data_IF_504955584939
#
_entry.id   IF_504955584939
#
_cell.length_a   1.000
_cell.length_b   1.000
_cell.length_c   1.000
_cell.angle_alpha   90.00
_cell.angle_beta   90.00
_cell.angle_gamma   90.00
#
_symmetry.space_group_name_H-M   'P 1'
#
loop_
_entity.id
_entity.type
_entity.pdbx_description
1 polymer ?
#
# COMPACT_ATOMS: atom_id res chain seq x y z
N UNK A 1 5.99 13.28 -25.36
CA UNK A 1 5.17 12.80 -24.48
C UNK A 1 4.56 12.20 -24.54
N UNK A 2 3.08 11.97 -25.76
CA UNK A 2 2.05 11.38 -26.27
C UNK A 2 2.33 9.88 -26.04
N UNK A 3 3.63 8.91 -26.65
CA UNK A 3 4.13 8.16 -26.32
C UNK A 3 5.18 7.64 -25.34
N UNK A 4 5.31 8.25 -24.73
CA UNK A 4 5.52 7.83 -23.06
C UNK A 4 4.15 7.73 -22.46
N UNK A 5 2.97 8.88 -22.28
CA UNK A 5 1.69 8.12 -21.81
C UNK A 5 1.13 7.05 -22.63
N UNK A 6 0.80 6.79 -23.86
CA UNK A 6 0.73 5.66 -24.23
C UNK A 6 1.37 4.41 -24.31
N UNK A 7 2.64 4.48 -23.34
CA UNK A 7 3.41 2.96 -23.25
C UNK A 7 2.51 3.04 -21.64
N UNK A 8 3.25 4.08 -20.96
CA UNK A 8 2.14 3.60 -19.53
C UNK A 8 0.56 3.46 -19.29
N UNK A 9 -0.21 3.74 -20.02
CA UNK A 9 -1.50 3.09 -19.96
C UNK A 9 -1.35 1.71 -20.48
N UNK A 10 -0.59 1.14 -21.67
CA UNK A 10 -0.88 -0.34 -21.84
C UNK A 10 0.07 -0.67 -20.51
N UNK A 11 1.19 -0.75 -20.39
CA UNK A 11 1.65 -0.95 -18.87
C UNK A 11 1.10 -1.46 -17.68
N UNK A 12 0.10 0.03 -17.22
CA UNK A 12 -0.87 -0.26 -16.29
C UNK A 12 -1.87 -1.23 -16.47
N UNK A 13 -2.34 -1.22 -17.65
CA UNK A 13 -3.76 -2.31 -18.22
C UNK A 13 -2.78 -3.52 -18.11
N UNK A 14 -1.82 -4.38 -18.86
CA UNK A 14 -1.38 -5.36 -18.16
C UNK A 14 -1.03 -5.79 -17.04
N UNK A 15 -1.07 -4.61 -15.94
CA UNK A 15 -0.57 -5.06 -14.47
C UNK A 15 -2.00 -5.29 -13.98
N UNK A 16 -3.20 -5.01 -14.31
CA UNK A 16 -5.04 -5.31 -13.78
C UNK A 16 -5.15 -6.21 -14.83
N UNK A 17 -4.86 -6.87 -15.63
CA UNK A 17 -4.75 -7.84 -16.56
C UNK A 17 -4.46 -9.36 -15.97
N UNK A 18 -3.44 -8.94 -14.74
CA UNK A 18 -2.56 -10.36 -14.16
C UNK A 18 -3.62 -10.74 -13.07
N UNK A 19 -4.19 -11.96 -12.78
CA UNK A 19 -4.95 -12.31 -11.91
C UNK A 19 -3.95 -12.30 -10.48
N UNK A 20 -2.56 -11.67 -10.48
CA UNK A 20 -1.78 -11.69 -9.34
C UNK A 20 -1.99 -10.48 -9.17
N UNK A 21 -2.27 -9.01 -9.36
CA UNK A 21 -2.75 -7.80 -8.93
C UNK A 21 -3.74 -7.76 -8.23
N UNK A 22 -4.50 -9.00 -8.24
CA UNK A 22 -5.90 -8.37 -7.40
C UNK A 22 -5.57 -9.42 -6.36
N UNK A 23 -4.57 -10.60 -6.34
CA UNK A 23 -3.95 -11.16 -5.06
C UNK A 23 -3.42 -9.97 -3.72
N UNK A 24 -2.58 -9.36 -4.80
CA UNK A 24 -1.67 -8.22 -4.12
C UNK A 24 -2.73 -7.65 -3.24
N UNK A 25 -3.23 -6.97 -4.20
CA UNK A 25 -4.68 -5.84 -3.38
C UNK A 25 -5.64 -6.43 -2.34
N UNK A 26 -5.68 -7.92 -3.01
CA UNK A 26 -6.45 -8.33 -1.92
C UNK A 26 -5.51 -8.67 -0.99
N UNK A 27 -4.85 -9.66 -0.53
CA UNK A 27 -4.05 -10.07 0.72
C UNK A 27 -3.25 -8.30 1.30
N UNK A 28 -3.29 -7.20 0.76
CA UNK A 28 -2.74 -6.12 1.55
C UNK A 28 -4.11 -5.12 2.03
N UNK A 29 -5.58 -4.96 1.62
CA UNK A 29 -6.37 -4.75 2.22
C UNK A 29 -6.76 -5.91 3.16
N UNK A 30 -6.49 -7.38 3.36
CA UNK A 30 -6.71 -7.87 4.33
C UNK A 30 -5.76 -7.69 5.71
N UNK A 31 -4.55 -7.27 5.21
CA UNK A 31 -3.67 -7.13 5.89
C UNK A 31 -4.24 -5.98 6.62
N UNK A 32 -4.36 -4.33 6.07
CA UNK A 32 -5.01 -3.53 6.56
C UNK A 32 -5.85 -3.50 7.45
N UNK A 33 -6.84 -3.99 6.95
CA UNK A 33 -8.43 -4.48 7.62
C UNK A 33 -7.66 -4.78 9.07
N UNK A 34 -6.56 -6.14 9.30
CA UNK A 34 -6.72 -6.96 10.27
C UNK A 34 -5.56 -6.19 11.21
N UNK A 35 -4.85 -4.86 10.97
CA UNK A 35 -4.29 -3.95 11.86
C UNK A 35 -4.99 -2.85 12.10
N UNK A 36 -6.12 -2.55 11.11
CA UNK A 36 -7.07 -1.66 11.52
C UNK A 36 -7.91 -1.73 12.86
N UNK A 37 -8.13 -3.37 12.73
CA UNK A 37 -9.48 -3.73 13.41
C UNK A 37 -8.46 -4.21 14.85
N UNK A 38 -7.13 -4.41 14.88
CA UNK A 38 -6.67 -4.71 16.08
C UNK A 38 -6.43 -3.54 16.93
N UNK A 39 -5.94 -2.32 15.99
CA UNK A 39 -5.66 -1.24 16.75
C UNK A 39 -7.07 -0.26 17.48
N UNK A 40 -8.14 -0.46 16.39
CA UNK A 40 -9.23 -0.09 16.78
C UNK A 40 -9.58 -0.37 18.18
N UNK A 41 -9.23 -1.94 18.48
CA UNK A 41 -9.98 -3.07 19.76
C UNK A 41 -8.78 -2.42 21.12
N UNK A 42 -7.80 -2.16 20.60
CA UNK A 42 -6.94 -1.21 21.48
C UNK A 42 -7.38 -0.11 22.04
N UNK A 43 -7.77 0.78 21.01
CA UNK A 43 -8.71 1.95 21.01
C UNK A 43 -9.44 1.72 22.01
N UNK A 44 -10.41 1.54 21.74
CA UNK A 44 -11.84 0.80 22.94
C UNK A 44 -11.57 0.25 23.52
N UNK A 45 -10.73 -0.28 24.48
CA UNK A 45 -10.11 -1.00 25.55
C UNK A 45 -9.83 0.14 26.26
N UNK A 46 -8.63 0.80 25.89
CA UNK A 46 -8.18 1.89 26.20
C UNK A 46 -9.39 2.87 27.23
N UNK A 47 -9.93 3.35 26.08
CA UNK A 47 -10.71 4.06 26.18
C UNK A 47 -11.94 3.86 27.72
N UNK A 48 -12.47 2.94 27.38
CA UNK A 48 -13.05 1.91 28.28
C UNK A 48 -12.51 1.91 30.13
N UNK A 49 -11.26 1.84 29.76
CA UNK A 49 -10.44 2.01 31.27
C UNK A 49 -10.47 3.27 31.58
N UNK A 50 -10.16 4.32 31.16
CA UNK A 50 -9.88 5.41 31.49
C UNK A 50 -11.63 5.88 32.10
N UNK A 51 -12.76 5.45 31.05
CA UNK A 51 -13.96 5.50 31.82
C UNK A 51 -14.59 5.00 33.45
N UNK A 52 -13.63 4.08 33.79
CA UNK A 52 -13.60 3.11 34.98
C UNK A 52 -12.23 3.89 35.88
N UNK A 53 -11.78 4.21 35.66
CA UNK A 53 -11.51 5.37 36.89
C UNK A 53 -11.79 6.97 37.15
N UNK A 54 -12.72 6.73 37.41
CA UNK A 54 -13.07 8.19 38.31
C UNK A 54 -12.41 8.87 38.37
N UNK A 55 -12.58 10.17 38.18
CA UNK A 55 -12.89 11.20 38.90
C UNK A 55 -10.94 11.83 39.16
N UNK A 56 -10.22 11.21 38.55
CA UNK A 56 -8.83 12.27 38.43
C UNK A 56 -7.42 11.78 37.81
N UNK A 57 -7.66 11.12 36.37
CA UNK A 57 -6.52 11.18 35.20
C UNK A 57 -7.09 12.21 33.98
N UNK A 58 -5.59 12.05 32.97
CA UNK A 58 -6.33 13.21 32.05
C UNK A 58 -7.05 12.36 31.12
N UNK A 59 -8.35 13.09 31.12
CA UNK A 59 -9.91 12.67 30.17
C UNK A 59 -9.68 12.94 28.76
N UNK A 60 -8.46 13.48 28.19
CA UNK A 60 -8.61 13.26 27.19
C UNK A 60 -7.11 12.42 26.20
N UNK A 61 -8.14 11.14 25.85
CA UNK A 61 -7.36 9.94 24.93
C UNK A 61 -7.80 10.98 23.57
N UNK A 62 -6.77 11.26 23.36
CA UNK A 62 -6.52 11.95 21.76
C UNK A 62 -7.02 11.00 20.76
N UNK A 63 -7.71 11.08 19.90
CA UNK A 63 -7.90 9.86 18.71
C UNK A 63 -6.64 10.20 17.94
N UNK A 64 -6.19 10.94 17.39
CA UNK A 64 -5.11 11.38 16.53
C UNK A 64 -3.82 10.70 17.01
N UNK A 65 -3.46 10.76 18.04
CA UNK A 65 -2.05 10.36 18.87
C UNK A 65 -2.77 8.24 18.87
N UNK A 66 -3.61 8.19 19.43
CA UNK A 66 -3.62 6.47 19.79
C UNK A 66 -4.32 6.04 18.52
N UNK A 67 -4.92 6.49 17.55
CA UNK A 67 -5.61 5.37 16.72
C UNK A 67 -4.98 5.65 15.29
N UNK A 68 -4.71 6.91 14.82
CA UNK A 68 -3.98 7.65 13.03
C UNK A 68 -2.79 7.21 13.39
N UNK A 69 -2.07 7.48 13.88
CA UNK A 69 -0.80 7.55 14.32
C UNK A 69 0.15 5.93 14.26
N UNK A 70 -0.59 5.12 15.16
CA UNK A 70 -0.11 3.82 15.27
C UNK A 70 -0.57 3.29 13.50
N UNK A 71 -2.15 3.84 13.18
CA UNK A 71 -2.30 2.96 12.00
C UNK A 71 -1.55 3.76 11.13
N UNK A 72 -1.14 4.94 10.48
CA UNK A 72 -0.26 5.31 9.58
C UNK A 72 1.25 4.67 9.50
N UNK A 73 2.17 4.69 11.24
CA UNK A 73 3.14 3.86 10.69
C UNK A 73 3.08 2.22 10.56
N UNK A 74 2.26 1.65 11.25
CA UNK A 74 1.65 0.28 10.13
C UNK A 74 1.19 -0.19 8.45
N UNK A 75 1.15 1.14 8.41
CA UNK A 75 0.58 1.29 7.15
C UNK A 75 1.52 1.72 6.29
N UNK A 76 2.50 2.69 6.76
CA UNK A 76 3.81 2.89 6.23
C UNK A 76 5.00 1.44 5.69
N UNK A 77 5.13 0.57 7.22
CA UNK A 77 5.78 -0.53 6.89
C UNK A 77 5.30 -0.97 5.90
N UNK A 78 3.93 -1.36 6.00
CA UNK A 78 3.08 -2.67 5.10
C UNK A 78 3.02 -2.14 3.38
N UNK A 79 3.45 -0.41 3.41
CA UNK A 79 3.66 -0.41 1.99
C UNK A 79 5.17 -0.26 1.63
N UNK A 80 6.28 -0.30 3.03
CA UNK A 80 7.49 -0.19 2.48
C UNK A 80 7.55 -1.85 1.85
N UNK A 81 6.62 -2.83 2.06
CA UNK A 81 6.46 -4.36 1.58
C UNK A 81 6.39 -4.50 0.15
N UNK A 82 4.67 -3.69 0.36
CA UNK A 82 4.02 -3.85 -1.14
C UNK A 82 4.48 -2.78 -2.09
N UNK A 83 5.21 -2.12 -2.11
CA UNK A 83 5.58 -0.88 -3.37
C UNK A 83 6.92 -1.52 -4.16
N UNK A 84 7.88 -2.06 -3.42
CA UNK A 84 9.14 -2.92 -4.08
C UNK A 84 8.31 -4.40 -4.67
N UNK A 85 7.54 -4.91 -4.28
CA UNK A 85 6.54 -6.34 -5.10
C UNK A 85 6.12 -5.95 -6.23
N UNK A 86 5.26 -4.77 -5.87
CA UNK A 86 4.50 -4.14 -7.50
C UNK A 86 5.85 -3.87 -8.46
N UNK A 87 6.97 -2.89 -8.15
CA UNK A 87 8.20 -2.56 -9.00
C UNK A 87 8.41 -3.24 -9.56
N UNK A 88 9.20 -4.33 -8.84
CA UNK A 88 10.11 -5.89 -9.06
C UNK A 88 9.52 -6.91 -10.17
N UNK A 89 7.89 -6.99 -10.02
CA UNK A 89 7.61 -7.68 -10.73
C UNK A 89 7.27 -6.92 -12.48
N UNK A 90 6.83 -5.52 -12.29
CA UNK A 90 6.91 -4.74 -13.91
C UNK A 90 8.20 -5.11 -14.60
N UNK A 91 9.37 -4.73 -13.89
CA UNK A 91 10.61 -5.01 -14.29
C UNK A 91 10.99 -6.21 -14.86
N UNK A 92 10.75 -7.36 -13.56
CA UNK A 92 11.27 -8.70 -14.04
C UNK A 92 10.13 -9.09 -15.24
N UNK A 93 9.15 -8.85 -15.12
CA UNK A 93 8.14 -9.68 -16.08
C UNK A 93 8.75 -8.63 -17.65
N UNK A 94 8.92 -7.61 -17.98
CA UNK A 94 10.29 -7.19 -19.04
C UNK A 94 11.61 -8.02 -19.60
N UNK A 95 12.39 -8.22 -18.01
CA UNK A 95 13.45 -8.79 -18.32
C UNK A 95 13.54 -10.51 -18.84
N UNK A 96 12.11 -10.89 -18.17
CA UNK A 96 12.13 -12.63 -18.40
C UNK A 96 11.02 -12.15 -20.40
N UNK A 97 10.35 -11.70 -20.73
CA UNK A 97 10.20 -11.45 -21.98
C UNK A 97 10.95 -11.04 -22.99
N UNK A 98 11.91 -10.86 -23.17
CA UNK A 98 12.71 -10.14 -23.98
C UNK A 98 11.99 -8.70 -24.32
N UNK A 99 11.67 -7.87 -24.14
CA UNK A 99 10.72 -6.87 -24.57
C UNK A 99 11.24 -6.01 -24.13
N UNK A 100 12.35 -5.37 -23.27
CA UNK A 100 13.55 -4.47 -22.62
C UNK A 100 14.08 -4.67 -24.22
N UNK A 101 14.88 -5.26 -24.77
CA UNK A 101 15.53 -5.08 -26.12
C UNK A 101 14.76 -4.73 -27.30
N UNK A 102 13.44 -5.26 -27.08
CA UNK A 102 12.78 -4.31 -28.50
C UNK A 102 12.52 -2.71 -27.91
N UNK A 103 12.38 -2.93 -27.14
CA UNK A 103 12.00 -1.39 -26.22
C UNK A 103 13.20 -0.58 -26.56
N UNK A 104 14.41 -0.82 -25.87
CA UNK A 104 15.70 0.02 -25.91
C UNK A 104 16.34 0.21 -27.57
N UNK A 105 15.67 -1.06 -28.55
CA UNK A 105 15.98 -0.79 -29.90
C UNK A 105 14.89 -0.31 -30.69
N UNK A 106 13.70 0.34 -30.24
CA UNK A 106 12.66 0.79 -30.66
C UNK A 106 13.14 2.48 -31.09
N UNK A 107 12.81 3.11 -32.02
CA UNK A 107 13.14 4.64 -32.16
C UNK A 107 12.17 5.32 -31.76
N UNK A 108 12.04 4.86 -30.24
CA UNK A 108 11.37 5.68 -29.35
C UNK A 108 12.10 6.74 -28.99
N UNK A 109 11.80 8.55 -28.73
CA UNK A 109 12.85 9.22 -28.42
C UNK A 109 12.75 9.31 -27.05
N UNK A 110 14.19 9.03 -26.27
CA UNK A 110 13.76 9.15 -24.86
C UNK A 110 13.80 10.63 -24.02
N UNK A 111 13.23 11.37 -24.74
CA UNK A 111 12.95 12.78 -24.54
C UNK A 111 11.96 13.48 -24.63
#
# INVERSE_FOLDING_TARGET
MRNIFAIAQKELKAYFASPIAYVVIGLFALLFGYFYSAILSFFLRQSLQVGQFGFGGPTTINVNQHLIRPLMLQTNFLILIVMPMVTMRSYSEEKRSGTIELLLTSPVSDW
#
